data_IF_176442308757
#
_entry.id   IF_176442308757
#
_cell.length_a   1.000
_cell.length_b   1.000
_cell.length_c   1.000
_cell.angle_alpha   90.00
_cell.angle_beta   90.00
_cell.angle_gamma   90.00
#
_symmetry.space_group_name_H-M   'P 1'
#
loop_
_entity.id
_entity.type
_entity.pdbx_description
1 polymer ?
#
# COMPACT_ATOMS: atom_id res chain seq x y z
N UNK A 1 -13.45 -12.18 -20.79
CA UNK A 1 -14.08 -12.10 -19.46
C UNK A 1 -13.73 -10.29 -19.37
N UNK A 2 -14.63 -9.49 -19.22
CA UNK A 2 -14.50 -8.15 -19.23
C UNK A 2 -13.77 -7.74 -17.95
N UNK A 3 -12.67 -6.60 -18.13
CA UNK A 3 -12.00 -5.67 -16.64
C UNK A 3 -12.64 -5.67 -15.50
N UNK A 4 -13.92 -5.10 -15.88
CA UNK A 4 -14.93 -4.89 -14.59
C UNK A 4 -15.22 -5.90 -14.05
N UNK A 5 -15.62 -7.17 -14.92
CA UNK A 5 -16.37 -8.61 -14.31
C UNK A 5 -14.74 -9.37 -13.37
N UNK A 6 -13.83 -8.84 -14.14
CA UNK A 6 -12.42 -9.45 -13.19
C UNK A 6 -12.32 -8.69 -12.01
N UNK A 7 -12.32 -7.63 -12.24
CA UNK A 7 -12.46 -6.73 -10.71
C UNK A 7 -13.14 -7.00 -9.59
N UNK A 8 -14.53 -7.09 -10.50
CA UNK A 8 -15.84 -7.62 -9.51
C UNK A 8 -15.45 -8.91 -8.86
N UNK A 9 -14.84 -10.17 -9.47
CA UNK A 9 -14.45 -10.77 -8.80
C UNK A 9 -13.43 -10.85 -7.81
N UNK A 10 -12.09 -10.19 -7.66
CA UNK A 10 -11.24 -9.96 -7.60
C UNK A 10 -11.65 -8.84 -6.26
N UNK A 11 -12.28 -7.97 -6.28
CA UNK A 11 -12.83 -7.41 -5.05
C UNK A 11 -13.68 -8.27 -3.89
N UNK A 12 -14.22 -8.92 -4.53
CA UNK A 12 -15.40 -10.17 -3.60
C UNK A 12 -14.20 -11.04 -3.10
N UNK A 13 -13.29 -11.73 -3.93
CA UNK A 13 -12.03 -12.54 -3.16
C UNK A 13 -11.39 -12.00 -2.06
N UNK A 14 -11.11 -10.80 -2.52
CA UNK A 14 -9.95 -10.22 -1.60
C UNK A 14 -10.27 -9.12 -0.64
N UNK A 15 -11.63 -8.06 -0.63
CA UNK A 15 -11.93 -7.39 -0.44
C UNK A 15 -13.47 -7.46 0.33
N UNK A 16 -14.06 -8.32 -0.34
CA UNK A 16 -15.81 -8.44 0.46
C UNK A 16 -15.86 -8.59 1.94
N UNK A 17 -14.68 -9.89 2.67
CA UNK A 17 -14.59 -9.91 3.72
C UNK A 17 -14.32 -8.80 4.63
N UNK A 18 -13.62 -7.45 3.77
CA UNK A 18 -13.41 -6.48 4.86
C UNK A 18 -14.56 -5.67 4.59
N UNK A 19 -15.03 -5.89 3.43
CA UNK A 19 -16.99 -4.82 3.75
C UNK A 19 -16.27 -3.54 2.55
N UNK A 20 -15.36 -3.50 1.81
CA UNK A 20 -14.98 -2.75 0.73
C UNK A 20 -15.57 -3.83 -0.60
N UNK A 21 -16.25 -2.51 -1.11
CA UNK A 21 -16.94 -3.11 -2.44
C UNK A 21 -16.44 -2.18 -3.74
N UNK A 22 -16.42 -3.03 -5.01
CA UNK A 22 -16.27 -2.24 -6.05
C UNK A 22 -17.52 -1.27 -6.68
N UNK A 23 -17.73 0.33 -6.48
CA UNK A 23 -18.38 1.45 -6.86
C UNK A 23 -18.11 1.56 -8.62
N UNK A 24 -17.13 2.04 -8.63
CA UNK A 24 -17.44 2.35 -10.13
C UNK A 24 -15.81 1.83 -10.74
N UNK A 25 -16.09 1.46 -12.27
CA UNK A 25 -14.43 1.44 -13.35
C UNK A 25 -14.25 2.63 -14.08
N UNK A 26 -13.76 3.34 -14.39
CA UNK A 26 -13.37 3.68 -16.11
C UNK A 26 -11.72 3.23 -16.27
N UNK A 27 -11.85 3.25 -17.85
CA UNK A 27 -11.40 2.69 -18.21
C UNK A 27 -10.55 3.87 -18.73
N UNK A 28 -8.92 3.82 -18.55
CA UNK A 28 -8.58 5.08 -18.70
C UNK A 28 -7.53 4.43 -20.49
N UNK A 29 -6.75 5.77 -21.58
CA UNK A 29 -6.23 5.49 -22.33
C UNK A 29 -4.93 5.16 -21.85
N UNK A 30 -4.57 4.26 -21.41
CA UNK A 30 -2.91 3.26 -20.75
C UNK A 30 -3.63 3.18 -19.23
N UNK A 31 -4.71 2.66 -19.13
CA UNK A 31 -5.21 1.78 -17.92
C UNK A 31 -6.61 2.03 -17.30
N UNK A 32 -6.51 1.46 -15.79
CA UNK A 32 -7.88 1.61 -14.71
C UNK A 32 -7.59 2.29 -14.27
N UNK A 33 -8.98 3.19 -14.16
CA UNK A 33 -9.23 3.82 -12.54
C UNK A 33 -10.37 3.23 -11.92
N UNK A 34 -10.43 2.55 -10.93
CA UNK A 34 -11.28 1.61 -10.22
C UNK A 34 -11.57 2.50 -8.73
N UNK A 35 -12.34 2.74 -8.48
CA UNK A 35 -13.65 3.44 -6.87
C UNK A 35 -13.60 1.57 -6.34
N UNK A 36 -13.50 2.10 -4.65
CA UNK A 36 -13.91 1.24 -3.84
C UNK A 36 -14.18 2.22 -2.84
N UNK A 37 -15.87 1.55 -2.07
CA UNK A 37 -16.65 1.83 -1.06
C UNK A 37 -16.43 0.69 0.27
N UNK A 38 -16.86 1.53 1.29
CA UNK A 38 -16.86 1.48 2.14
C UNK A 38 -18.08 1.75 3.03
N UNK A 39 -19.27 0.86 3.55
CA UNK A 39 -20.92 1.38 4.01
C UNK A 39 -21.61 2.00 3.15
N UNK A 40 -21.19 2.34 2.18
CA UNK A 40 -21.55 3.50 1.12
C UNK A 40 -20.79 4.87 0.97
N UNK A 41 -20.12 4.81 0.76
CA UNK A 41 -19.21 5.76 1.00
C UNK A 41 -17.78 5.39 -0.09
N UNK A 42 -18.17 5.97 -1.24
CA UNK A 42 -16.73 6.04 -1.86
C UNK A 42 -15.53 6.75 -1.65
N UNK A 43 -14.19 5.93 -0.89
CA UNK A 43 -13.40 6.22 0.24
C UNK A 43 -12.15 5.57 -0.47
N UNK A 44 -11.58 5.10 -0.97
CA UNK A 44 -10.72 4.75 -2.09
C UNK A 44 -10.76 4.80 -3.55
N UNK A 45 -9.58 6.03 -4.05
CA UNK A 45 -9.70 5.52 -5.60
C UNK A 45 -7.96 4.80 -5.63
N UNK A 46 -8.09 3.89 -6.80
CA UNK A 46 -7.22 2.84 -7.37
C UNK A 46 -6.60 3.12 -8.77
N UNK A 47 -5.69 3.52 -9.43
CA UNK A 47 -5.21 4.11 -10.59
C UNK A 47 -4.36 1.85 -10.76
N UNK A 48 -4.66 1.85 -12.25
CA UNK A 48 -3.67 0.60 -12.66
C UNK A 48 -3.22 1.28 -14.08
N UNK A 49 -2.18 1.32 -14.25
CA UNK A 49 -0.89 1.47 -15.43
C UNK A 49 0.00 0.73 -15.90
N UNK A 50 -0.41 0.12 -17.05
CA UNK A 50 0.58 -1.01 -17.47
C UNK A 50 1.85 0.40 -18.00
N UNK A 51 3.08 -0.29 -18.01
CA UNK A 51 4.11 0.55 -18.36
C UNK A 51 4.93 -0.27 -19.08
N UNK A 52 5.01 -0.02 -20.61
CA UNK A 52 6.00 -0.14 -21.58
C UNK A 52 7.00 -1.37 -21.47
N UNK A 53 7.54 -2.07 -20.66
CA UNK A 53 8.44 -2.59 -20.21
C UNK A 53 8.21 -4.01 -19.57
N UNK A 54 8.19 -4.62 -21.01
CA UNK A 54 7.36 -6.23 -20.96
C UNK A 54 6.14 -6.85 -19.68
N UNK A 55 6.80 -6.63 -18.34
CA UNK A 55 5.72 -7.43 -17.40
C UNK A 55 5.80 -6.30 -16.35
N UNK A 56 5.62 -4.42 -16.23
CA UNK A 56 5.65 -3.66 -15.31
C UNK A 56 4.30 -2.88 -15.37
N UNK A 57 3.81 -2.52 -13.90
CA UNK A 57 2.65 -1.85 -14.24
C UNK A 57 2.69 -1.26 -12.90
N UNK A 58 2.01 0.28 -12.66
CA UNK A 58 2.39 0.88 -11.49
C UNK A 58 0.56 1.02 -10.95
N UNK A 59 0.29 0.53 -9.44
CA UNK A 59 -0.54 0.59 -8.76
C UNK A 59 -0.04 1.93 -8.19
N UNK A 60 -1.39 2.59 -7.63
CA UNK A 60 -1.15 4.05 -7.29
C UNK A 60 -2.65 4.31 -6.28
N UNK A 61 -2.81 3.89 -4.76
CA UNK A 61 -3.66 3.65 -4.14
C UNK A 61 -3.73 5.54 -3.48
N UNK A 62 -5.21 5.74 -3.49
CA UNK A 62 -5.62 7.43 -3.68
C UNK A 62 -6.62 6.98 -2.43
N UNK A 63 -6.58 7.49 -1.53
CA UNK A 63 -7.67 7.73 -0.42
C UNK A 63 -6.94 8.52 1.64
N UNK A 64 -7.81 9.41 2.30
CA UNK A 64 -7.27 9.61 3.23
C UNK A 64 -6.85 8.77 4.00
N UNK A 65 -5.82 8.52 4.65
CA UNK A 65 -5.40 7.76 5.98
C UNK A 65 -6.69 8.08 7.20
N UNK A 66 -6.75 6.59 7.56
CA UNK A 66 -7.75 6.65 8.93
C UNK A 66 -9.11 7.09 8.73
N UNK A 67 -9.59 7.12 7.57
CA UNK A 67 -11.31 7.17 6.65
C UNK A 67 -11.38 5.33 6.78
N UNK A 68 -10.94 4.81 6.31
CA UNK A 68 -11.00 3.63 6.50
C UNK A 68 -10.74 2.97 7.84
N UNK A 69 -11.50 1.61 8.19
CA UNK A 69 -11.05 0.77 9.56
C UNK A 69 -9.77 -0.01 9.53
N UNK A 70 -8.37 0.58 10.24
CA UNK A 70 -7.23 -0.09 10.12
C UNK A 70 -7.24 -1.26 9.61
N UNK A 71 -7.50 -2.66 9.78
CA UNK A 71 -7.71 -4.34 9.40
C UNK A 71 -8.16 -3.88 7.89
N UNK A 72 -8.68 -2.99 7.28
CA UNK A 72 -9.27 -2.94 5.78
C UNK A 72 -7.99 -2.02 5.03
N UNK A 73 -7.80 -1.10 5.73
CA UNK A 73 -6.52 -0.65 5.33
C UNK A 73 -4.90 -1.43 4.78
N UNK A 74 -4.84 -2.24 5.68
CA UNK A 74 -3.98 -3.49 5.38
C UNK A 74 -4.36 -4.34 4.49
N UNK A 75 -5.30 -4.80 4.76
CA UNK A 75 -6.26 -5.84 3.14
C UNK A 75 -6.11 -5.40 2.11
N UNK A 76 -6.18 -4.04 2.38
CA UNK A 76 -6.33 -3.36 0.80
C UNK A 76 -5.10 -3.35 0.42
N UNK A 77 -4.18 -2.78 0.77
CA UNK A 77 -2.97 -3.28 0.35
C UNK A 77 -2.30 -4.68 -0.18
N UNK A 78 -2.73 -4.89 0.86
CA UNK A 78 -1.88 -6.87 0.18
C UNK A 78 -2.56 -7.00 -0.91
N UNK A 79 -3.91 -7.08 -1.12
CA UNK A 79 -4.94 -7.11 -2.05
C UNK A 79 -4.13 -6.64 -3.44
N UNK A 80 -4.07 -5.55 -3.43
CA UNK A 80 -3.23 -4.80 -4.67
C UNK A 80 -1.70 -5.18 -5.07
N UNK A 81 -1.59 -6.06 -4.23
CA UNK A 81 0.02 -6.88 -4.60
C UNK A 81 -0.85 -8.01 -5.40
N UNK A 82 -1.72 -8.30 -5.72
CA UNK A 82 -2.21 -9.45 -6.64
C UNK A 82 -2.65 -8.87 -7.65
N UNK A 83 -2.86 -7.88 -7.85
CA UNK A 83 -2.64 -6.69 -9.20
C UNK A 83 -1.36 -6.60 -9.73
N UNK A 84 -0.60 -6.61 -9.23
CA UNK A 84 0.71 -6.13 -9.50
C UNK A 84 1.28 -7.87 -10.91
N UNK A 85 1.97 -7.16 -11.80
CA UNK A 85 2.43 -8.64 -12.44
C UNK A 85 3.90 -8.42 -11.31
N UNK A 86 4.41 -9.52 -12.02
CA UNK A 86 6.08 -10.00 -11.25
C UNK A 86 6.84 -8.89 -10.88
N UNK A 87 7.15 -7.63 -11.45
CA UNK A 87 7.52 -6.55 -11.29
C UNK A 87 6.47 -5.50 -11.37
N UNK A 88 6.90 -4.50 -10.85
CA UNK A 88 5.92 -3.54 -10.39
C UNK A 88 6.08 -2.29 -9.93
N UNK A 89 5.48 -0.85 -9.61
CA UNK A 89 5.61 -0.10 -8.49
C UNK A 89 4.46 -0.01 -7.64
N UNK A 90 4.42 0.03 -6.80
CA UNK A 90 3.39 0.33 -5.66
C UNK A 90 3.47 2.04 -4.95
N UNK A 91 2.46 2.68 -5.23
CA UNK A 91 2.56 3.78 -4.28
C UNK A 91 1.20 4.49 -3.51
N UNK A 92 1.18 4.97 -2.36
CA UNK A 92 0.64 5.78 -1.93
C UNK A 92 0.54 7.25 -2.10
N UNK A 93 -0.40 8.03 -2.82
CA UNK A 93 -0.56 9.05 -2.67
C UNK A 93 -1.35 9.67 -1.65
N UNK A 94 -0.80 11.27 -1.28
CA UNK A 94 -1.02 11.89 0.08
C UNK A 94 -0.24 13.58 0.20
N UNK A 95 -1.11 14.27 0.79
CA UNK A 95 -0.25 15.36 1.37
C UNK A 95 0.82 15.52 1.58
N UNK A 96 2.01 15.91 0.79
CA UNK A 96 3.18 16.14 0.98
C UNK A 96 3.92 17.37 2.12
N UNK A 97 3.37 17.98 2.78
CA UNK A 97 3.11 18.56 3.67
C UNK A 97 3.38 17.42 5.32
N UNK A 98 2.65 17.11 5.76
CA UNK A 98 2.74 16.07 6.59
C UNK A 98 4.12 14.84 6.32
N UNK A 99 4.36 14.29 5.18
CA UNK A 99 5.17 13.32 5.07
C UNK A 99 6.66 13.97 5.44
N UNK A 100 6.66 15.64 4.51
CA UNK A 100 7.96 16.65 4.73
C UNK A 100 8.30 16.44 6.34
N UNK A 101 7.31 16.96 7.36
CA UNK A 101 7.59 16.91 8.78
C UNK A 101 8.20 15.83 9.34
N UNK A 102 7.71 14.74 9.00
CA UNK A 102 7.86 13.31 9.69
C UNK A 102 9.70 13.29 8.79
N UNK A 103 9.87 13.43 8.18
CA UNK A 103 11.22 13.29 6.83
C UNK A 103 12.39 14.08 7.73
N UNK A 104 11.66 15.41 8.26
CA UNK A 104 12.34 16.57 8.78
C UNK A 104 12.40 16.46 10.14
N UNK A 105 11.59 15.48 10.84
CA UNK A 105 12.25 14.92 12.12
C UNK A 105 12.81 13.58 12.06
N UNK A 106 13.78 13.48 11.18
CA UNK A 106 14.82 12.18 11.13
C UNK A 106 13.84 10.99 10.96
N UNK A 107 12.40 10.57 10.86
CA UNK A 107 11.70 9.84 10.66
C UNK A 107 11.93 8.74 9.42
N UNK A 108 12.52 7.95 9.14
CA UNK A 108 13.01 6.93 7.96
C UNK A 108 11.69 6.77 7.00
N UNK A 109 11.76 6.75 6.39
CA UNK A 109 10.39 6.85 4.46
C UNK A 109 9.86 5.52 5.08
N UNK A 110 10.40 4.76 5.25
CA UNK A 110 9.80 3.25 5.95
C UNK A 110 8.78 3.41 6.89
N UNK A 111 8.87 4.15 8.10
CA UNK A 111 8.13 4.33 9.15
C UNK A 111 7.17 5.54 9.23
N UNK A 112 7.28 6.12 8.17
CA UNK A 112 5.91 7.20 8.01
C UNK A 112 4.79 5.75 7.55
N UNK A 113 3.98 6.33 7.63
CA UNK A 113 2.37 5.95 7.74
C UNK A 113 2.62 5.49 6.11
N UNK A 114 2.76 6.06 5.06
CA UNK A 114 2.56 6.38 3.73
C UNK A 114 3.75 5.12 3.28
N UNK A 115 5.09 4.83 3.67
CA UNK A 115 5.80 4.17 3.49
C UNK A 115 5.83 2.94 4.13
N UNK A 116 5.15 2.65 5.12
CA UNK A 116 5.06 1.51 5.84
C UNK A 116 3.24 0.45 5.24
N UNK A 117 2.39 1.49 4.59
CA UNK A 117 1.58 0.92 3.80
C UNK A 117 1.80 0.42 2.60
N UNK A 118 2.82 1.42 1.42
CA UNK A 118 3.88 0.97 0.53
C UNK A 118 4.44 -0.76 0.70
N UNK A 119 5.08 -0.71 1.95
CA UNK A 119 5.77 -1.80 2.67
C UNK A 119 5.49 -2.95 2.50
N UNK A 120 4.12 -2.45 3.36
CA UNK A 120 2.95 -3.77 3.34
C UNK A 120 2.36 -4.41 2.43
N UNK A 121 2.08 -3.91 1.12
CA UNK A 121 2.18 -3.99 -0.36
C UNK A 121 3.05 -5.39 -0.88
N UNK A 122 4.46 -5.32 -0.28
CA UNK A 122 5.80 -5.77 -1.08
C UNK A 122 6.45 -4.97 -1.54
N UNK A 123 6.22 -3.22 -1.25
CA UNK A 123 6.97 -2.28 -2.46
C UNK A 123 8.50 -2.54 -1.21
N UNK A 124 9.50 -2.28 -1.70
CA UNK A 124 10.82 -2.26 -1.48
C UNK A 124 11.31 -0.89 -2.08
N UNK A 125 12.99 -0.79 -1.59
CA UNK A 125 13.39 0.46 -2.34
C UNK A 125 12.59 1.70 -2.38
N UNK A 126 12.18 2.09 -1.16
CA UNK A 126 10.91 3.06 -1.01
C UNK A 126 11.65 4.30 -1.63
N UNK A 127 10.58 5.33 -2.63
CA UNK A 127 11.04 6.48 -2.91
C UNK A 127 10.10 7.50 -2.60
N UNK A 128 10.21 8.79 -2.42
CA UNK A 128 8.96 9.84 -2.46
C UNK A 128 9.09 10.93 -3.53
N UNK A 129 7.56 11.50 -4.21
CA UNK A 129 7.77 12.61 -4.91
C UNK A 129 6.84 13.61 -4.38
N UNK A 130 6.81 14.81 -5.05
CA UNK A 130 5.82 15.55 -4.44
C UNK A 130 4.81 15.28 -4.13
N UNK A 131 3.86 13.70 -4.54
CA UNK A 131 2.64 14.09 -4.55
C UNK A 131 2.21 12.19 -3.59
N UNK A 132 3.52 11.18 -3.27
CA UNK A 132 3.33 10.24 -3.17
C UNK A 132 4.64 9.16 -2.22
N UNK A 133 4.69 8.44 -1.78
CA UNK A 133 5.07 7.27 -1.49
C UNK A 133 5.20 6.18 -2.64
N UNK A 134 6.55 5.56 -3.12
CA UNK A 134 6.56 4.68 -4.00
C UNK A 134 7.49 3.52 -3.17
N UNK A 135 7.05 2.50 -3.52
CA UNK A 135 8.35 1.05 -4.16
C UNK A 135 8.24 0.03 -4.96
N UNK A 136 9.15 -0.42 -5.01
CA UNK A 136 9.70 -1.05 -6.21
C UNK A 136 9.42 -2.74 -5.74
N UNK A 137 7.88 -3.48 -6.22
CA UNK A 137 8.00 -5.15 -5.61
C UNK A 137 8.59 -5.81 -6.57
N UNK A 138 9.62 -6.61 -5.69
CA UNK A 138 10.76 -7.36 -6.38
C UNK A 138 9.80 -8.49 -6.57
N UNK A 139 10.18 -9.39 -7.87
CA UNK A 139 10.35 -10.66 -7.76
C UNK A 139 10.09 -11.58 -6.51
N UNK A 140 9.50 -12.53 -6.58
CA UNK A 140 8.98 -13.36 -5.31
C UNK A 140 10.43 -14.26 -4.75
N UNK A 141 11.21 -14.46 -6.04
CA UNK A 141 12.18 -15.27 -5.77
C UNK A 141 13.53 -14.43 -5.40
N UNK A 142 13.68 -12.79 -5.26
CA UNK A 142 14.73 -11.52 -4.80
C UNK A 142 14.26 -11.57 -3.89
N UNK A 143 13.26 -11.58 -2.82
CA UNK A 143 13.71 -11.44 -1.48
C UNK A 143 14.56 -12.61 -0.38
N UNK A 144 15.86 -12.05 0.02
CA UNK A 144 16.55 -12.34 0.33
C UNK A 144 16.94 -12.24 1.84
N UNK A 145 17.97 -13.08 3.17
CA UNK A 145 17.53 -13.06 4.12
C UNK A 145 18.75 -11.84 4.87
N UNK A 146 19.50 -10.99 3.91
CA UNK A 146 19.24 -9.54 3.78
C UNK A 146 18.45 -8.61 4.49
N UNK A 147 17.50 -8.62 2.88
CA UNK A 147 15.81 -7.74 3.41
C UNK A 147 15.26 -8.08 4.89
N UNK A 148 15.02 -9.79 5.07
CA UNK A 148 14.61 -10.11 6.33
C UNK A 148 15.30 -9.58 7.84
N UNK A 149 16.92 -9.15 7.37
CA UNK A 149 17.39 -8.75 8.60
C UNK A 149 17.06 -7.03 8.54
N UNK A 150 17.02 -6.57 7.30
CA UNK A 150 16.56 -4.76 8.01
C UNK A 150 15.62 -5.15 8.40
N UNK A 151 14.33 -5.39 7.94
CA UNK A 151 13.08 -6.12 8.36
C UNK A 151 13.17 -6.32 10.02
N UNK A 152 13.84 -6.86 10.72
CA UNK A 152 13.97 -7.58 11.87
C UNK A 152 14.93 -6.43 12.73
N UNK A 153 16.02 -5.18 12.13
CA UNK A 153 16.61 -4.36 12.48
C UNK A 153 15.47 -2.84 12.68
N UNK A 154 14.37 -3.32 11.88
CA UNK A 154 13.48 -1.89 11.45
C UNK A 154 12.45 -1.84 12.52
N UNK A 155 12.18 -3.69 12.86
CA UNK A 155 10.82 -3.51 13.96
C UNK A 155 12.22 -3.52 15.12
N UNK A 156 13.18 -3.39 15.38
CA UNK A 156 13.92 -3.46 16.77
C UNK A 156 14.04 -2.02 16.72
N UNK A 157 14.57 -1.37 15.94
CA UNK A 157 14.42 0.32 16.31
C UNK A 157 13.07 0.65 16.12
N UNK A 158 11.42 0.32 15.48
CA UNK A 158 10.44 0.74 16.22
C UNK A 158 10.23 0.19 17.37
N UNK A 159 10.89 -0.74 18.06
CA UNK A 159 10.59 -0.86 19.57
C UNK A 159 11.39 0.21 20.69
N UNK A 160 12.17 0.32 20.49
CA UNK A 160 13.04 1.48 21.04
C UNK A 160 12.52 3.00 20.76
N UNK A 161 11.84 3.24 19.85
CA UNK A 161 11.67 4.42 18.91
C UNK A 161 11.24 4.83 20.48
N UNK A 162 11.13 6.82 20.98
CA UNK A 162 10.40 6.95 21.87
C UNK A 162 9.59 8.54 21.16
N UNK A 163 9.58 8.56 19.66
CA UNK A 163 9.47 9.74 19.66
C UNK A 163 7.60 9.54 19.32
N UNK A 164 6.88 10.18 19.49
CA UNK A 164 5.56 10.48 19.82
C UNK A 164 5.02 10.40 18.39
N UNK A 165 5.23 10.09 17.48
CA UNK A 165 4.61 10.30 16.10
C UNK A 165 5.24 8.90 15.72
N UNK A 166 6.50 8.19 15.70
CA UNK A 166 6.95 7.00 15.15
C UNK A 166 5.82 6.12 16.52
N UNK A 167 5.71 6.34 17.41
CA UNK A 167 4.81 5.89 18.72
C UNK A 167 3.19 5.83 18.06
N UNK A 168 2.96 7.02 17.71
CA UNK A 168 1.18 7.06 17.60
C UNK A 168 1.19 6.49 16.24
N UNK A 169 2.05 6.36 15.14
CA UNK A 169 1.74 5.24 14.14
C UNK A 169 1.90 3.85 14.65
N UNK A 170 3.26 3.62 15.82
CA UNK A 170 3.18 2.15 15.75
C UNK A 170 2.21 1.84 17.18
N UNK A 171 1.17 2.54 17.66
CA UNK A 171 -0.16 1.99 18.46
C UNK A 171 -0.94 1.97 17.81
N UNK A 172 -0.93 2.61 16.56
CA UNK A 172 -2.05 2.04 15.52
C UNK A 172 -1.78 1.06 15.07
N UNK A 173 -0.64 0.34 14.81
CA UNK A 173 -0.43 -0.90 14.56
C UNK A 173 -0.09 -2.12 15.45
N UNK A 174 -0.08 -2.10 16.74
CA UNK A 174 -0.10 -3.04 17.84
C UNK A 174 -0.69 -4.62 17.79
N UNK A 175 -1.89 -4.83 16.58
CA UNK A 175 -1.93 -6.01 16.77
C UNK A 175 -2.04 -6.58 15.28
N UNK A 176 -0.72 -6.98 14.69
CA UNK A 176 -0.35 -7.91 13.91
C UNK A 176 -0.04 -8.57 13.87
N UNK A 177 -1.28 -9.93 14.48
CA UNK A 177 -0.80 -10.85 14.11
C UNK A 177 -0.26 -11.93 13.28
N UNK A 178 1.21 -12.48 13.79
CA UNK A 178 2.17 -12.61 12.81
C UNK A 178 1.38 -14.44 12.57
N UNK A 179 -0.05 -14.09 11.54
CA UNK A 179 -0.14 -15.45 10.97
C UNK A 179 1.21 -16.21 10.35
N UNK A 180 2.21 -16.21 10.30
CA UNK A 180 2.99 -16.71 8.73
C UNK A 180 2.57 -18.21 8.80
N UNK A 181 1.44 -18.36 8.14
CA UNK A 181 1.40 -19.77 7.36
C UNK A 181 2.45 -20.15 6.03
#
# INVERSE_FOLDING_TARGET
MRVEELLEEWTAHYLGGMGLRLYRVELEEGGARFILGWRGEEVVEVRYSPMDEETMARLEVIYVPGRLPRGVEEGLFRAMRVLLPPRGKIGHRMEVKELEEHLKRGIPLALTPWGLLVWLAGGRRLTWTEDAVWGEVPLKKDVGEEELGEMIEFVEAYRESRDPYVVSALDRWETIEWELG
#
